data_IF_871560871570
#
_entry.id   IF_871560871570
#
_cell.length_a   1.000
_cell.length_b   1.000
_cell.length_c   1.000
_cell.angle_alpha   90.00
_cell.angle_beta   90.00
_cell.angle_gamma   90.00
#
_symmetry.space_group_name_H-M   'P 1'
#
loop_
_entity.id
_entity.type
_entity.pdbx_description
1 polymer ?
#
# COMPACT_ATOMS: atom_id res chain seq x y z
N UNK A 1 1.48 17.63 -3.11
CA UNK A 1 1.55 16.94 -1.79
C UNK A 1 0.58 17.82 -0.74
N UNK A 2 1.67 19.16 -0.62
CA UNK A 2 1.24 20.16 0.82
C UNK A 2 -0.74 20.21 0.83
N UNK A 3 -1.16 20.58 -0.58
CA UNK A 3 -2.32 20.61 -0.21
C UNK A 3 -3.31 19.03 -0.34
N UNK A 4 -2.74 18.17 -0.46
CA UNK A 4 -3.53 16.63 0.07
C UNK A 4 -3.21 16.74 1.48
N UNK A 5 -2.02 16.61 2.15
CA UNK A 5 -1.95 16.57 3.32
C UNK A 5 -2.54 17.60 4.63
N UNK A 6 -3.13 18.56 3.91
CA UNK A 6 -4.22 19.53 4.49
C UNK A 6 -5.46 19.38 4.78
N UNK A 7 -5.19 18.18 3.94
CA UNK A 7 -6.99 17.55 3.87
C UNK A 7 -7.15 16.11 4.67
N UNK A 8 -5.94 15.66 4.84
CA UNK A 8 -6.53 14.28 5.38
C UNK A 8 -6.16 14.30 6.91
N UNK A 9 -6.54 13.39 7.60
CA UNK A 9 -6.32 13.33 9.27
C UNK A 9 -5.14 12.66 9.80
N UNK A 10 -4.33 12.12 8.35
CA UNK A 10 -2.93 11.44 8.63
C UNK A 10 -1.41 11.43 7.89
N UNK A 11 -0.60 11.75 8.24
CA UNK A 11 0.52 11.76 7.28
C UNK A 11 0.57 11.06 6.01
N UNK A 12 0.74 11.43 4.89
CA UNK A 12 0.98 11.10 3.75
C UNK A 12 2.51 10.76 3.56
N UNK A 13 2.37 9.55 3.69
CA UNK A 13 3.75 8.56 3.36
C UNK A 13 3.92 8.91 2.21
N UNK A 14 5.55 8.70 1.39
CA UNK A 14 5.45 8.89 -0.37
C UNK A 14 6.83 7.48 -0.07
N UNK A 15 6.53 6.81 -1.52
CA UNK A 15 7.98 6.11 -1.76
C UNK A 15 8.94 7.10 -2.17
N UNK A 16 10.26 6.78 -1.23
CA UNK A 16 10.87 7.26 -1.31
C UNK A 16 11.87 6.44 -2.84
N UNK A 17 11.83 5.05 -2.74
CA UNK A 17 12.40 4.53 -3.74
C UNK A 17 11.16 4.14 -4.70
N UNK A 18 10.62 5.04 -5.62
CA UNK A 18 9.05 3.81 -6.47
C UNK A 18 10.26 2.96 -7.35
N UNK A 19 9.22 1.54 -7.28
CA UNK A 19 9.64 0.62 -8.28
C UNK A 19 9.97 0.91 -9.81
N UNK A 20 11.40 0.42 -9.68
CA UNK A 20 12.03 1.40 -11.25
C UNK A 20 12.18 2.80 -11.48
N UNK A 21 12.44 3.70 -10.34
CA UNK A 21 12.26 5.17 -10.61
C UNK A 21 11.76 5.49 -11.19
N UNK A 22 10.26 4.90 -10.94
CA UNK A 22 8.89 5.88 -11.62
C UNK A 22 8.80 7.04 -11.08
N UNK A 23 8.50 8.16 -11.51
CA UNK A 23 8.20 9.60 -11.00
C UNK A 23 6.33 9.68 -9.97
N UNK A 24 6.43 9.91 -9.42
CA UNK A 24 4.98 10.47 -8.74
C UNK A 24 4.22 11.36 -9.97
N UNK A 25 3.30 10.66 -10.21
CA UNK A 25 2.10 11.54 -11.08
C UNK A 25 1.10 11.90 -10.93
N UNK A 26 0.49 11.44 -10.13
CA UNK A 26 -1.13 12.23 -9.60
C UNK A 26 -0.66 11.89 -8.04
N UNK A 27 -1.92 12.53 -7.40
CA UNK A 27 -2.44 12.88 -5.73
C UNK A 27 -3.85 12.53 -5.76
N UNK A 28 -4.66 11.65 -5.61
CA UNK A 28 -6.11 12.04 -5.70
C UNK A 28 -6.61 11.10 -3.89
N UNK A 29 -7.27 12.44 -3.28
CA UNK A 29 -8.08 12.11 -2.13
C UNK A 29 -9.43 11.85 -2.42
N UNK A 30 -9.65 10.62 -1.50
CA UNK A 30 -11.27 10.04 -0.86
C UNK A 30 -11.55 10.97 0.08
N UNK A 31 -11.93 12.07 0.11
CA UNK A 31 -12.43 12.70 1.54
C UNK A 31 -11.25 13.43 2.37
N UNK A 32 -11.42 13.45 3.48
CA UNK A 32 -10.48 13.35 4.45
C UNK A 32 -10.12 12.01 4.69
N UNK A 33 -10.65 10.99 5.16
CA UNK A 33 -9.95 9.51 5.41
C UNK A 33 -9.38 8.75 4.40
N UNK A 34 -8.37 9.40 3.08
CA UNK A 34 -7.87 8.85 2.32
C UNK A 34 -7.34 8.93 1.10
N UNK A 35 -5.98 8.52 0.97
CA UNK A 35 -5.42 9.50 -0.57
C UNK A 35 -4.77 8.20 -1.36
N UNK A 36 -5.01 8.14 -2.55
CA UNK A 36 -3.83 7.86 -3.50
C UNK A 36 -3.12 8.29 -4.41
N UNK A 37 -1.83 7.59 -4.24
CA UNK A 37 -0.86 7.89 -4.99
C UNK A 37 -0.24 7.34 -6.16
N UNK A 38 -0.45 7.82 -7.40
CA UNK A 38 0.08 7.34 -9.02
C UNK A 38 1.50 7.54 -8.89
N UNK A 39 2.18 6.63 -9.26
CA UNK A 39 4.02 6.31 -9.58
C UNK A 39 3.77 6.29 -10.99
N UNK A 40 4.48 6.68 -11.97
CA UNK A 40 4.82 6.45 -13.98
C UNK A 40 3.14 6.32 -14.35
N UNK A 41 3.02 6.03 -15.07
CA UNK A 41 2.10 6.24 -16.28
C UNK A 41 1.61 4.91 -17.00
N UNK A 42 0.30 4.96 -17.57
CA UNK A 42 0.07 3.92 -18.60
C UNK A 42 0.20 2.61 -17.84
N UNK A 43 0.34 1.37 -18.07
CA UNK A 43 0.16 0.10 -17.59
C UNK A 43 1.59 -0.37 -16.67
N UNK A 44 2.20 0.66 -16.44
CA UNK A 44 2.86 0.25 -15.79
C UNK A 44 3.21 1.27 -14.51
N UNK A 45 1.71 1.55 -14.07
CA UNK A 45 1.36 2.75 -12.99
C UNK A 45 1.77 1.84 -11.65
N UNK A 46 2.25 2.53 -10.87
CA UNK A 46 2.32 1.62 -8.84
C UNK A 46 1.16 2.51 -8.69
N UNK A 47 0.50 2.10 -7.71
CA UNK A 47 -0.37 2.76 -6.84
C UNK A 47 -0.19 2.84 -5.59
N UNK A 48 -0.29 3.26 -4.63
CA UNK A 48 -0.34 3.26 -2.91
C UNK A 48 -1.37 3.83 -2.64
N UNK A 49 -2.42 3.27 -2.36
CA UNK A 49 -3.23 3.68 -1.35
C UNK A 49 -3.20 4.01 0.36
N UNK A 50 -3.51 5.22 0.74
CA UNK A 50 -3.14 5.49 2.18
C UNK A 50 -4.79 5.44 2.63
N UNK A 51 -5.32 5.15 4.05
CA UNK A 51 -6.24 5.73 4.74
C UNK A 51 -6.61 5.13 6.38
N UNK A 52 -6.80 5.51 7.03
CA UNK A 52 -7.31 5.53 8.40
C UNK A 52 -7.76 4.11 9.02
N UNK A 53 -6.73 3.61 9.55
CA UNK A 53 -6.87 2.13 10.06
C UNK A 53 -8.40 2.24 10.68
N UNK A 54 -9.31 1.83 10.12
CA UNK A 54 -10.81 1.46 10.33
C UNK A 54 -10.36 0.09 11.58
N UNK A 55 -10.76 1.11 13.43
CA UNK A 55 -11.25 0.08 14.43
C UNK A 55 -11.96 -1.61 14.13
N UNK A 56 -11.41 -2.23 13.63
CA UNK A 56 -12.17 -3.41 13.50
C UNK A 56 -12.19 -3.93 11.68
N UNK A 57 -11.48 -3.03 11.20
CA UNK A 57 -10.38 -3.88 10.03
C UNK A 57 -8.95 -4.62 10.22
N UNK A 58 -9.13 -5.43 10.87
CA UNK A 58 -8.19 -6.68 11.10
C UNK A 58 -7.98 -7.12 9.71
N UNK A 59 -6.71 -7.15 9.66
CA UNK A 59 -6.15 -8.20 7.88
C UNK A 59 -6.82 -9.71 8.18
N UNK A 60 -7.20 -10.13 7.53
CA UNK A 60 -8.37 -11.58 7.70
C UNK A 60 -6.96 -12.50 7.96
N UNK A 61 -7.55 -12.95 9.51
CA UNK A 61 -6.76 -13.45 9.94
C UNK A 61 -7.01 -15.16 9.18
N UNK A 62 -5.95 -15.90 8.92
CA UNK A 62 -6.14 -17.02 8.31
C UNK A 62 -6.83 -17.84 9.22
N UNK A 63 -8.00 -18.39 8.98
CA UNK A 63 -8.89 -19.39 9.51
C UNK A 63 -10.34 -18.43 10.25
N UNK A 64 -10.98 -17.63 9.53
CA UNK A 64 -12.02 -17.17 9.83
C UNK A 64 -13.22 -17.66 8.32
N UNK A 65 -13.68 -18.85 9.48
CA UNK A 65 -15.01 -19.31 8.03
C UNK A 65 -15.35 -18.54 6.58
N UNK A 66 -15.07 -18.88 6.08
CA UNK A 66 -15.64 -18.50 4.30
C UNK A 66 -14.92 -18.53 3.63
N UNK A 67 -14.32 -19.54 2.67
CA UNK A 67 -13.64 -19.64 1.68
C UNK A 67 -12.58 -18.45 1.64
N UNK A 68 -11.70 -18.04 2.19
CA UNK A 68 -10.81 -16.93 2.67
C UNK A 68 -9.45 -17.32 1.84
N UNK A 69 -9.33 -17.30 0.82
CA UNK A 69 -7.97 -17.11 0.13
C UNK A 69 -6.62 -16.92 1.29
N UNK A 70 -6.13 -17.76 1.88
CA UNK A 70 -5.10 -17.79 2.37
C UNK A 70 -3.81 -17.42 1.97
N UNK A 71 -3.92 -15.70 1.93
CA UNK A 71 -2.74 -15.06 1.12
C UNK A 71 -1.04 -15.23 2.09
N UNK A 72 0.04 -15.48 1.35
CA UNK A 72 1.46 -15.29 1.74
C UNK A 72 1.50 -14.05 2.38
N UNK A 73 1.55 -14.10 3.65
CA UNK A 73 2.62 -12.88 4.46
C UNK A 73 4.13 -12.58 4.19
N UNK A 74 4.58 -11.11 4.72
CA UNK A 74 5.45 -10.87 4.39
C UNK A 74 6.62 -9.86 5.45
N UNK A 75 7.42 -9.85 5.50
CA UNK A 75 8.01 -8.98 6.83
C UNK A 75 8.08 -8.04 5.74
N UNK A 76 7.73 -6.52 6.46
CA UNK A 76 8.75 -5.53 5.90
C UNK A 76 9.42 -4.55 6.96
N UNK A 77 9.66 -5.73 8.07
CA UNK A 77 10.49 -4.92 8.84
C UNK A 77 9.99 -4.01 10.25
N UNK A 78 10.71 -3.63 11.19
CA UNK A 78 9.83 -3.04 12.14
C UNK A 78 8.84 -3.94 12.66
N UNK A 79 8.57 -4.83 12.83
CA UNK A 79 7.30 -5.70 13.21
C UNK A 79 5.73 -5.52 12.35
N UNK A 80 6.24 -4.92 11.19
CA UNK A 80 5.13 -4.56 10.31
C UNK A 80 5.44 -5.75 9.42
N UNK A 81 3.78 -6.46 9.18
CA UNK A 81 3.46 -7.28 7.73
C UNK A 81 2.71 -7.08 7.43
N UNK A 82 2.87 -7.38 5.94
CA UNK A 82 1.97 -7.78 4.69
C UNK A 82 1.20 -8.84 4.48
N UNK A 83 0.32 -8.64 3.40
CA UNK A 83 -0.78 -9.44 3.11
C UNK A 83 -0.19 -9.26 1.97
N UNK A 84 0.30 -10.24 0.78
CA UNK A 84 1.07 -10.53 -0.42
C UNK A 84 -0.20 -11.24 -1.40
N UNK A 85 -0.20 -10.71 -2.20
CA UNK A 85 -0.88 -10.94 -3.80
C UNK A 85 0.09 -11.02 -4.67
N UNK A 86 0.77 -11.93 -5.04
CA UNK A 86 1.47 -12.23 -5.85
C UNK A 86 0.92 -12.78 -7.28
N UNK A 87 1.28 -12.46 -8.60
CA UNK A 87 0.21 -12.67 -9.77
C UNK A 87 1.89 -12.65 -11.01
N UNK A 88 1.27 -13.68 -11.73
CA UNK A 88 2.38 -13.56 -13.47
C UNK A 88 2.37 -12.10 -13.81
N UNK A 89 1.20 -10.97 -13.87
CA UNK A 89 1.19 -9.48 -13.98
C UNK A 89 1.67 -8.72 -13.26
N UNK A 90 1.45 -8.64 -12.11
CA UNK A 90 1.13 -8.24 -10.85
C UNK A 90 1.56 -8.71 -9.18
N UNK A 91 2.37 -7.58 -8.61
CA UNK A 91 1.88 -7.70 -6.99
C UNK A 91 0.57 -6.39 -6.52
N UNK A 92 -0.02 -7.30 -4.98
CA UNK A 92 -0.54 -6.58 -4.57
C UNK A 92 0.15 -6.59 -3.12
N UNK A 93 0.21 -5.68 -2.33
CA UNK A 93 0.73 -5.94 -0.89
C UNK A 93 -0.48 -4.96 0.04
N UNK A 94 -0.83 -5.62 1.53
CA UNK A 94 -1.93 -4.75 2.43
C UNK A 94 -1.02 -5.06 3.63
N UNK A 95 -0.96 -3.73 4.23
CA UNK A 95 -0.59 -3.92 5.75
C UNK A 95 -1.11 -2.70 6.20
N UNK A 96 -0.86 -2.51 7.96
CA UNK A 96 -0.89 -1.04 8.64
C UNK A 96 -0.33 -1.17 9.21
N UNK A 97 0.68 0.30 9.21
CA UNK A 97 1.99 1.14 10.66
C UNK A 97 1.36 2.31 10.43
N UNK A 98 1.51 2.26 12.14
CA UNK A 98 1.09 4.08 12.59
C UNK A 98 -0.04 4.34 12.15
N UNK A 99 -1.30 3.21 12.69
CA UNK A 99 -2.68 3.86 12.43
C UNK A 99 -3.21 3.96 11.22
N UNK A 100 -1.96 4.17 10.38
CA UNK A 100 -2.30 3.86 8.32
C UNK A 100 -2.88 2.53 7.95
N UNK A 101 -3.77 2.47 7.62
CA UNK A 101 -3.79 1.01 6.34
C UNK A 101 -3.66 1.07 4.76
N UNK A 102 -2.59 0.66 4.56
CA UNK A 102 -1.74 1.20 3.60
C UNK A 102 -2.03 -0.45 2.14
N UNK A 103 -2.09 -0.02 1.03
CA UNK A 103 -2.19 -0.83 0.07
C UNK A 103 -1.40 -0.18 -1.29
N UNK A 104 -0.24 -1.43 -2.02
CA UNK A 104 0.23 -1.29 -2.90
C UNK A 104 0.35 -2.13 -3.24
N UNK A 105 0.40 -1.57 -4.91
CA UNK A 105 0.08 -2.28 -5.87
C UNK A 105 0.64 -1.98 -7.49
N UNK A 106 0.65 -2.58 -8.42
CA UNK A 106 1.09 -2.39 -9.75
C UNK A 106 1.46 -3.77 -10.41
N UNK A 107 1.66 -3.34 -11.87
CA UNK A 107 2.76 -4.32 -12.83
C UNK A 107 4.07 -4.48 -12.84
N UNK A 108 4.03 -5.05 -11.57
CA UNK A 108 5.84 -5.13 -11.00
C UNK A 108 5.80 -6.23 -10.32
N UNK A 109 7.19 -7.11 -10.13
CA UNK A 109 7.92 -8.40 -9.51
C UNK A 109 7.37 -7.74 -7.94
N UNK A 110 7.20 -8.97 -7.36
CA UNK A 110 6.87 -9.28 -5.61
C UNK A 110 8.27 -8.30 -5.11
N UNK A 111 9.06 -8.06 -5.41
CA UNK A 111 10.07 -8.22 -4.82
C UNK A 111 10.23 -6.54 -4.57
N UNK A 112 10.40 -5.83 -5.96
CA UNK A 112 10.57 -4.52 -6.00
C UNK A 112 9.17 -3.45 -5.04
N UNK A 113 7.85 -4.33 -5.44
CA UNK A 113 7.10 -3.68 -4.12
C UNK A 113 7.43 -3.80 -2.54
N UNK A 114 7.72 -5.03 -2.07
CA UNK A 114 8.56 -5.38 -0.97
C UNK A 114 9.77 -3.86 -0.54
N UNK A 115 10.66 -4.39 -1.29
CA UNK A 115 11.36 -2.96 -0.71
C UNK A 115 11.19 -1.46 -0.95
N UNK A 116 10.15 -1.28 -1.72
CA UNK A 116 9.31 0.14 -2.13
C UNK A 116 8.70 0.08 -0.39
N UNK A 117 8.08 -1.13 -0.26
CA UNK A 117 7.25 -1.01 1.21
C UNK A 117 7.95 -0.73 2.45
N UNK A 118 9.17 -1.46 2.38
CA UNK A 118 9.52 -1.49 3.42
C UNK A 118 10.32 -0.02 4.12
N UNK A 119 10.31 1.15 2.91
CA UNK A 119 10.83 2.88 3.42
C UNK A 119 9.54 3.09 3.62
N UNK A 120 8.20 2.46 4.14
CA UNK A 120 6.68 3.24 4.94
C UNK A 120 6.80 2.58 5.97
N UNK A 121 6.72 3.20 7.60
CA UNK A 121 6.23 2.61 9.02
C UNK A 121 6.61 3.73 9.87
#
# INVERSE_FOLDING_TARGET
MAEAQRRVDFEIGELASPPGGRELTGVYLKGADGVVLTYGSGWGTVVLAQGQQESGAALPQPGAQGGDLALPTVALGGGVEATELSTPIGTGLRWNAGGVSYVLAGSVPAADLERAARELH
#
